data_IF_677133225324
#
_entry.id   IF_677133225324
#
_cell.length_a   1.000
_cell.length_b   1.000
_cell.length_c   1.000
_cell.angle_alpha   90.00
_cell.angle_beta   90.00
_cell.angle_gamma   90.00
#
_symmetry.space_group_name_H-M   'P 1'
#
loop_
_entity.id
_entity.type
_entity.pdbx_description
1 polymer ?
#
# COMPACT_ATOMS: atom_id res chain seq x y z
N UNK A 1 7.39 -22.59 16.46
CA UNK A 1 6.88 -21.29 15.93
C UNK A 1 8.16 -20.00 15.96
N UNK A 2 8.00 -19.40 14.22
CA UNK A 2 9.51 -18.97 14.05
C UNK A 2 9.33 -17.52 14.98
N UNK A 3 9.94 -17.30 15.05
CA UNK A 3 10.30 -15.75 15.95
C UNK A 3 10.56 -14.87 14.55
N UNK A 4 10.28 -13.58 14.81
CA UNK A 4 10.75 -12.37 14.07
C UNK A 4 11.70 -12.57 14.00
N UNK A 5 12.27 -12.08 12.57
CA UNK A 5 13.71 -11.44 12.23
C UNK A 5 13.70 -10.12 12.06
N UNK A 6 15.42 -10.18 12.00
CA UNK A 6 15.91 -7.90 11.84
C UNK A 6 14.62 -7.55 10.94
N UNK A 7 14.77 -8.47 9.51
CA UNK A 7 13.94 -7.82 8.53
C UNK A 7 12.50 -7.18 8.92
N UNK A 8 11.63 -8.05 9.37
CA UNK A 8 10.33 -8.03 10.27
C UNK A 8 10.08 -7.03 11.04
N UNK A 9 11.19 -7.12 11.94
CA UNK A 9 11.59 -6.08 13.15
C UNK A 9 11.29 -4.43 12.48
N UNK A 10 12.34 -4.48 11.46
CA UNK A 10 12.53 -3.49 10.61
C UNK A 10 11.46 -2.48 10.25
N UNK A 11 10.67 -3.95 9.05
CA UNK A 11 9.29 -3.44 8.02
C UNK A 11 8.12 -2.70 9.57
N UNK A 12 8.06 -3.68 10.36
CA UNK A 12 6.94 -3.71 11.60
C UNK A 12 7.08 -2.20 12.23
N UNK A 13 8.58 -1.45 12.42
CA UNK A 13 8.76 -0.31 12.33
C UNK A 13 8.77 0.47 11.80
N UNK A 14 8.85 0.76 10.16
CA UNK A 14 8.53 1.55 9.24
C UNK A 14 6.69 1.68 9.12
N UNK A 15 5.83 0.85 9.52
CA UNK A 15 4.70 0.44 9.47
C UNK A 15 3.96 1.21 10.55
N UNK A 16 4.90 1.13 11.83
CA UNK A 16 4.19 2.06 13.19
C UNK A 16 4.50 3.33 12.90
N UNK A 17 5.56 4.07 12.39
CA UNK A 17 5.82 5.62 11.91
C UNK A 17 4.96 5.94 10.32
N UNK A 18 3.91 4.98 9.65
CA UNK A 18 3.70 5.58 8.69
C UNK A 18 2.49 5.72 9.07
N UNK A 19 1.62 4.74 9.98
CA UNK A 19 0.27 5.03 10.53
C UNK A 19 0.45 5.93 11.53
N UNK A 20 1.56 6.26 11.83
CA UNK A 20 1.44 7.13 13.57
C UNK A 20 1.04 8.20 13.19
N UNK A 21 2.16 8.85 11.92
CA UNK A 21 2.17 10.14 11.18
C UNK A 21 1.17 10.18 10.60
N UNK A 22 0.75 9.31 9.93
CA UNK A 22 -1.15 9.30 9.35
C UNK A 22 -1.84 9.93 10.13
N UNK A 23 -1.95 9.31 11.27
CA UNK A 23 -3.27 9.85 12.55
C UNK A 23 -2.85 11.31 13.02
N UNK A 24 -1.65 11.98 13.19
CA UNK A 24 -1.00 12.69 13.32
C UNK A 24 -0.73 13.84 12.88
N UNK A 25 -0.46 13.98 11.51
CA UNK A 25 -0.23 14.87 10.58
C UNK A 25 -0.98 14.50 9.12
N UNK A 26 -1.69 13.88 8.72
CA UNK A 26 -2.27 13.30 7.62
C UNK A 26 -1.61 13.10 6.25
N UNK A 27 -0.24 13.10 6.97
CA UNK A 27 0.95 12.81 5.67
C UNK A 27 2.09 11.70 6.19
N UNK A 28 1.50 9.75 5.72
CA UNK A 28 2.77 8.91 6.17
C UNK A 28 4.06 9.05 5.63
N UNK A 29 4.50 9.19 6.81
CA UNK A 29 5.89 9.15 6.48
C UNK A 29 7.12 8.47 7.91
N UNK A 30 8.05 7.57 7.41
CA UNK A 30 9.15 6.90 7.99
C UNK A 30 10.52 7.34 8.42
N UNK A 31 11.41 7.13 9.11
CA UNK A 31 12.21 7.91 9.23
C UNK A 31 13.25 6.74 7.61
N UNK A 32 12.69 5.84 8.09
CA UNK A 32 13.63 4.84 6.98
C UNK A 32 12.88 4.36 5.64
N UNK A 33 11.82 4.82 5.40
CA UNK A 33 10.65 4.63 4.45
C UNK A 33 10.89 5.69 3.06
N UNK A 34 10.56 4.44 2.59
CA UNK A 34 10.49 5.52 1.23
C UNK A 34 8.90 6.38 1.45
N UNK A 35 9.65 7.61 0.15
CA UNK A 35 7.79 8.27 0.05
C UNK A 35 6.96 7.61 -0.17
N UNK A 36 5.79 7.66 0.55
CA UNK A 36 4.45 7.12 0.19
C UNK A 36 3.83 8.00 -0.55
N UNK A 37 3.67 8.01 -1.76
CA UNK A 37 3.13 8.67 -3.04
C UNK A 37 1.52 8.47 -2.75
N UNK A 38 0.70 9.75 -2.98
CA UNK A 38 -0.95 9.57 -2.64
C UNK A 38 -1.11 9.48 -4.00
N UNK A 39 -2.67 8.24 -4.00
CA UNK A 39 -2.95 8.03 -5.12
C UNK A 39 -4.08 9.39 -5.76
N UNK A 40 -3.74 9.68 -7.05
CA UNK A 40 -4.51 10.89 -7.60
C UNK A 40 -5.34 10.45 -8.51
N UNK A 41 -5.50 9.18 -8.71
CA UNK A 41 -6.86 8.84 -9.80
C UNK A 41 -7.74 7.74 -9.49
N UNK A 42 -9.02 7.96 -9.72
CA UNK A 42 -10.17 6.40 -9.67
C UNK A 42 -9.81 5.12 -9.94
N UNK A 43 -8.79 5.33 -11.16
CA UNK A 43 -8.40 3.96 -11.54
C UNK A 43 -7.48 3.75 -10.73
N UNK A 44 -7.34 3.96 -9.56
CA UNK A 44 -5.95 3.58 -8.35
C UNK A 44 -4.80 4.37 -9.00
N UNK A 45 -3.65 3.91 -7.92
CA UNK A 45 -2.40 4.63 -8.46
C UNK A 45 -1.27 3.68 -7.79
N UNK A 46 0.36 4.17 -7.72
CA UNK A 46 1.12 3.75 -7.44
C UNK A 46 0.89 3.07 -6.19
N UNK A 47 0.84 2.07 -5.34
CA UNK A 47 1.02 1.82 -3.55
C UNK A 47 2.03 1.39 -3.44
N UNK A 48 2.10 1.23 -1.77
CA UNK A 48 3.20 1.03 -0.68
C UNK A 48 3.44 -0.22 -1.02
N UNK A 49 4.14 -1.02 -1.47
CA UNK A 49 4.22 -2.47 -1.07
C UNK A 49 5.03 -2.69 0.36
N UNK A 50 4.81 -3.00 1.48
CA UNK A 50 5.49 -3.39 2.33
C UNK A 50 5.58 -4.61 2.48
N UNK A 51 7.11 -5.32 2.78
CA UNK A 51 7.59 -6.32 2.40
C UNK A 51 9.21 -6.58 3.53
N UNK A 52 9.38 -7.48 4.22
CA UNK A 52 10.08 -7.93 5.05
C UNK A 52 11.82 -7.53 3.85
N UNK A 53 11.55 -7.85 2.60
CA UNK A 53 12.65 -7.69 1.73
C UNK A 53 13.17 -6.19 1.13
N UNK A 54 11.67 -5.36 1.66
CA UNK A 54 12.14 -4.10 1.49
C UNK A 54 10.39 -3.34 1.20
N UNK A 55 10.51 -2.06 1.63
CA UNK A 55 9.38 -1.19 1.17
C UNK A 55 9.54 -0.59 0.11
N UNK A 56 8.57 -0.27 -0.81
CA UNK A 56 8.71 0.34 -2.81
C UNK A 56 7.05 0.61 -2.85
N UNK A 57 7.76 1.50 -3.45
CA UNK A 57 6.04 2.26 -4.46
C UNK A 57 5.97 1.64 -5.88
N UNK A 58 5.03 1.06 -6.17
CA UNK A 58 4.93 -0.42 -6.86
C UNK A 58 3.54 0.20 -8.26
N UNK A 59 3.71 0.13 -9.16
CA UNK A 59 2.56 0.39 -10.38
C UNK A 59 1.70 -0.98 -10.48
N UNK A 60 0.68 -1.39 -10.12
CA UNK A 60 0.13 -2.80 -10.37
C UNK A 60 -0.90 -2.74 -11.43
N UNK A 61 -0.32 -2.35 -12.90
CA UNK A 61 -1.15 -2.07 -14.30
C UNK A 61 -1.99 -3.23 -13.95
N UNK A 62 -1.62 -4.85 -14.15
CA UNK A 62 -2.98 -5.77 -14.67
C UNK A 62 -3.89 -6.03 -13.32
N UNK A 63 -4.08 -5.18 -12.15
CA UNK A 63 -4.95 -5.54 -11.39
C UNK A 63 -5.70 -4.38 -11.66
N UNK A 64 -5.40 -2.98 -12.21
CA UNK A 64 -6.15 -1.86 -12.68
C UNK A 64 -7.33 -2.68 -14.04
N UNK A 65 -6.99 -3.79 -15.08
CA UNK A 65 -7.64 -4.26 -15.70
C UNK A 65 -8.68 -5.05 -14.84
N UNK A 66 -8.08 -5.90 -14.16
CA UNK A 66 -9.72 -6.71 -12.98
C UNK A 66 -10.37 -6.07 -12.19
N UNK A 67 -9.71 -4.87 -11.97
CA UNK A 67 -10.53 -3.95 -10.90
C UNK A 67 -12.18 -3.26 -12.16
N UNK A 68 -11.32 -2.80 -13.49
CA UNK A 68 -12.20 -2.54 -13.88
C UNK A 68 -13.38 -3.55 -14.69
N UNK A 69 -12.56 -4.41 -14.88
CA UNK A 69 -13.89 -5.88 -15.78
C UNK A 69 -14.68 -6.16 -14.11
N UNK A 70 -14.48 -6.22 -13.03
CA UNK A 70 -15.15 -6.20 -11.77
C UNK A 70 -16.26 -5.20 -11.75
N UNK A 71 -16.21 -3.83 -11.87
CA UNK A 71 -16.61 -2.66 -11.84
C UNK A 71 -17.65 -2.97 -13.15
N UNK A 72 -17.25 -3.44 -14.40
CA UNK A 72 -18.27 -3.62 -14.95
C UNK A 72 -18.86 -4.11 -14.84
N UNK A 73 -18.92 -5.68 -14.41
CA UNK A 73 -19.76 -7.13 -14.36
C UNK A 73 -20.56 -6.20 -13.01
N UNK A 74 -20.58 -5.71 -11.97
CA UNK A 74 -21.05 -5.42 -10.97
C UNK A 74 -22.52 -4.65 -11.29
N UNK A 75 -22.13 -3.78 -12.69
CA UNK A 75 -23.05 -2.88 -12.97
C UNK A 75 -24.19 -3.99 -13.55
N UNK A 76 -23.89 -4.54 -13.98
CA UNK A 76 -24.67 -5.82 -15.39
C UNK A 76 -25.72 -6.64 -14.56
N UNK A 77 -24.87 -7.30 -12.86
CA UNK A 77 -25.88 -7.99 -12.50
C UNK A 77 -26.72 -7.43 -11.27
N UNK A 78 -26.50 -6.30 -11.05
CA UNK A 78 -27.28 -5.35 -9.82
C UNK A 78 -28.74 -4.64 -10.50
N UNK A 79 -29.05 -5.76 -11.87
CA UNK A 79 -30.19 -5.20 -12.75
C UNK A 79 -31.54 -6.10 -12.42
#
# INVERSE_FOLDING_TARGET
>A
MASANAADKALFQSMREYWTSFVTSGKPVSKNGVVWQPTTLDSGGPRLLLNPSGIKMEQMAALADRCKLWQGISKEIWT
#
